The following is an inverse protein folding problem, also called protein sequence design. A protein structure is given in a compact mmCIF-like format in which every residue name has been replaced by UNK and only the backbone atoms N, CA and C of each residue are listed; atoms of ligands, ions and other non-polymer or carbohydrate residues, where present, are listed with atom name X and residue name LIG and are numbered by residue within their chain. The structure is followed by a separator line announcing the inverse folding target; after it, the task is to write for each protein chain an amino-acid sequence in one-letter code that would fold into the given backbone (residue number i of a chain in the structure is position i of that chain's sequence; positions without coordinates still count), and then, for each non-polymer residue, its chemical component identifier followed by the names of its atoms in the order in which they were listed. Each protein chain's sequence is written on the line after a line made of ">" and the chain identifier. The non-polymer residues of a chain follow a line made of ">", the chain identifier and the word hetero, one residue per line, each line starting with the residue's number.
data_IF_733296253463
#
_entry.id   IF_733296253463
#
_cell.length_a   1.000
_cell.length_b   1.000
_cell.length_c   1.000
_cell.angle_alpha   90.00
_cell.angle_beta   90.00
_cell.angle_gamma   90.00
#
_symmetry.space_group_name_H-M   'P 1'
#
loop_
_entity.id
_entity.type
_entity.pdbx_description
1 polymer ?
#
# COMPACT_ATOMS: atom_id res chain seq x y z
N UNK A 1 -24.81 -2.13 -6.93
CA UNK A 1 -25.03 -3.22 -7.17
C UNK A 1 -24.36 -4.72 -6.21
N UNK A 2 -22.97 -4.95 -6.69
CA UNK A 2 -22.02 -5.73 -6.53
C UNK A 2 -22.10 -5.47 -4.66
N UNK A 3 -21.75 -4.38 -4.26
CA UNK A 3 -21.88 -3.93 -2.77
C UNK A 3 -23.28 -4.45 -1.90
N UNK A 4 -24.07 -4.14 -2.46
CA UNK A 4 -25.33 -4.37 -2.19
C UNK A 4 -25.52 -5.87 -2.11
N UNK A 5 -25.53 -6.53 -2.53
CA UNK A 5 -25.11 -8.13 -2.94
C UNK A 5 -23.92 -8.87 -1.66
N UNK A 6 -23.21 -8.32 -1.57
CA UNK A 6 -22.22 -8.23 -0.71
C UNK A 6 -22.46 -8.46 0.70
N UNK A 7 -23.08 -7.34 1.15
CA UNK A 7 -23.67 -7.19 2.12
C UNK A 7 -25.30 -7.79 2.59
N UNK A 8 -25.84 -8.30 1.79
CA UNK A 8 -27.42 -8.81 1.66
C UNK A 8 -27.41 -9.35 2.86
N UNK A 9 -26.73 -10.42 2.91
CA UNK A 9 -26.78 -11.87 4.27
C UNK A 9 -26.52 -11.36 5.46
N UNK A 10 -25.92 -10.15 5.48
CA UNK A 10 -25.05 -9.59 6.30
C UNK A 10 -23.95 -10.34 6.57
N UNK A 11 -23.67 -10.29 7.94
CA UNK A 11 -21.72 -10.55 8.19
C UNK A 11 -21.65 -12.21 7.48
N UNK A 12 -22.64 -12.95 7.20
CA UNK A 12 -22.47 -14.55 6.91
C UNK A 12 -22.00 -14.58 5.28
N UNK A 13 -22.31 -13.43 4.61
CA UNK A 13 -22.54 -13.67 3.66
C UNK A 13 -20.84 -12.72 3.08
N UNK A 14 -20.90 -11.51 4.22
CA UNK A 14 -19.57 -10.80 3.68
C UNK A 14 -18.93 -11.23 4.06
N UNK A 15 -18.17 -12.48 5.23
CA UNK A 15 -17.27 -12.97 5.68
C UNK A 15 -16.65 -14.33 4.33
N UNK A 16 -17.65 -14.20 3.52
CA UNK A 16 -17.47 -15.31 2.01
C UNK A 16 -16.75 -14.92 1.08
N UNK A 17 -16.98 -13.46 1.43
CA UNK A 17 -17.00 -12.89 -0.38
C UNK A 17 -15.24 -12.16 0.74
N UNK A 18 -15.08 -11.80 2.12
CA UNK A 18 -13.77 -10.97 2.18
C UNK A 18 -12.85 -12.00 2.08
N UNK A 19 -13.26 -13.53 2.08
CA UNK A 19 -11.75 -14.20 1.69
C UNK A 19 -11.36 -13.96 0.30
N UNK A 20 -12.39 -13.62 -0.65
CA UNK A 20 -11.88 -13.68 -1.96
C UNK A 20 -10.97 -12.04 -2.02
N UNK A 21 -11.82 -11.33 -1.72
CA UNK A 21 -11.38 -9.56 -1.49
C UNK A 21 -10.79 -8.89 -0.67
N UNK A 22 -9.89 -10.10 0.39
CA UNK A 22 -8.91 -9.72 1.40
C UNK A 22 -7.61 -10.57 0.29
N UNK A 23 -7.98 -11.96 0.16
CA UNK A 23 -6.41 -13.02 -0.10
C UNK A 23 -6.04 -12.20 -1.80
N UNK A 24 -7.09 -12.06 -2.57
CA UNK A 24 -7.03 -11.91 -3.80
C UNK A 24 -5.82 -10.99 -4.07
N UNK A 25 -5.74 -9.69 -3.44
CA UNK A 25 -4.78 -8.55 -3.92
C UNK A 25 -3.57 -9.32 -2.92
N UNK A 26 -3.30 -10.12 -2.07
CA UNK A 26 -2.16 -10.28 -1.94
C UNK A 26 -1.38 -11.57 -2.71
N UNK A 27 -2.08 -12.17 -3.73
CA UNK A 27 -1.94 -12.84 -4.97
C UNK A 27 -1.19 -11.97 -5.95
N UNK A 28 -1.82 -10.82 -6.49
CA UNK A 28 -1.65 -9.41 -7.10
C UNK A 28 -0.19 -8.95 -6.57
N UNK A 29 -0.39 -8.64 -5.58
CA UNK A 29 0.86 -8.32 -4.31
C UNK A 29 2.43 -8.95 -4.60
N UNK A 30 1.94 -9.75 -4.65
CA UNK A 30 3.36 -10.95 -4.49
C UNK A 30 3.82 -11.33 -6.33
N UNK A 31 2.75 -11.33 -7.18
CA UNK A 31 3.44 -10.94 -8.72
C UNK A 31 3.93 -9.81 -9.09
N UNK A 32 2.88 -8.42 -8.50
CA UNK A 32 3.72 -7.37 -8.51
C UNK A 32 4.86 -6.98 -7.88
N UNK A 33 5.06 -7.85 -6.95
CA UNK A 33 6.56 -7.58 -6.43
C UNK A 33 7.54 -8.38 -7.00
N UNK A 34 7.24 -9.94 -7.72
CA UNK A 34 7.81 -10.49 -8.32
C UNK A 34 8.39 -10.02 -9.59
N UNK A 35 7.84 -9.43 -10.64
CA UNK A 35 7.39 -8.71 -11.33
C UNK A 35 8.69 -7.31 -11.17
N UNK A 36 8.41 -6.91 -10.51
CA UNK A 36 9.02 -5.30 -10.20
C UNK A 36 10.65 -5.58 -9.60
N UNK A 37 11.17 -6.73 -9.10
CA UNK A 37 12.23 -6.89 -8.31
C UNK A 37 13.04 -7.49 -9.67
N UNK A 38 12.40 -8.25 -10.98
CA UNK A 38 12.94 -8.27 -12.00
C UNK A 38 13.59 -7.30 -12.83
N UNK A 39 12.95 -6.20 -12.64
CA UNK A 39 13.27 -5.13 -13.81
C UNK A 39 13.95 -4.52 -13.48
N UNK A 40 15.13 -4.04 -14.73
CA UNK A 40 16.34 -3.13 -15.25
C UNK A 40 16.21 -1.93 -14.07
N UNK A 41 17.18 -1.45 -13.30
CA UNK A 41 17.17 -0.21 -12.27
C UNK A 41 16.39 -0.02 -11.00
N UNK A 42 15.32 -1.64 -10.72
CA UNK A 42 15.20 -1.83 -9.52
C UNK A 42 15.81 -1.98 -8.44
N UNK A 43 17.02 -1.98 -8.32
CA UNK A 43 17.77 -2.42 -7.36
C UNK A 43 18.23 -0.40 -6.56
N UNK A 44 18.78 0.50 -7.96
CA UNK A 44 18.52 1.57 -7.18
C UNK A 44 17.23 2.13 -7.11
N UNK A 45 16.20 2.30 -7.13
CA UNK A 45 14.59 1.94 -6.75
C UNK A 45 14.88 1.86 -5.20
N UNK A 46 15.27 0.52 -4.69
CA UNK A 46 14.82 -0.07 -3.65
C UNK A 46 15.96 0.34 -2.77
N UNK A 47 17.31 1.09 -3.23
CA UNK A 47 18.32 1.59 -2.11
C UNK A 47 17.75 2.86 -2.05
N UNK A 48 17.44 3.53 -2.69
CA UNK A 48 16.62 4.89 -2.74
C UNK A 48 15.59 4.75 -1.33
N UNK A 49 14.88 3.73 -1.73
CA UNK A 49 13.58 3.57 -0.48
C UNK A 49 14.27 3.28 0.72
N UNK A 50 15.41 2.48 1.09
CA UNK A 50 15.50 2.22 2.22
C UNK A 50 17.30 2.89 2.87
N UNK A 51 17.36 4.25 2.08
CA UNK A 51 18.26 5.08 2.52
C UNK A 51 18.11 5.95 3.45
N UNK A 52 18.30 6.11 4.05
CA UNK A 52 17.71 6.86 5.86
C UNK A 52 18.70 8.56 5.98
N UNK A 53 17.44 9.23 5.75
CA UNK A 53 17.78 10.86 5.82
C UNK A 53 17.46 11.39 6.89
N UNK A 54 18.72 10.65 8.11
CA UNK A 54 18.25 10.81 9.83
C UNK A 54 18.06 12.32 9.95
N UNK A 55 18.63 13.57 9.08
CA UNK A 55 18.15 15.15 9.16
C UNK A 55 16.58 14.95 9.40
N UNK A 56 15.95 14.62 8.54
CA UNK A 56 14.99 15.23 8.37
C UNK A 56 14.06 14.59 10.07
N UNK A 57 14.43 13.21 10.66
CA UNK A 57 13.72 13.13 12.17
C UNK A 57 13.69 14.51 13.02
N UNK A 58 14.75 15.39 12.90
CA UNK A 58 14.47 16.30 13.53
C UNK A 58 13.14 17.59 13.43
N UNK A 59 12.57 16.92 12.28
CA UNK A 59 11.74 18.10 11.53
C UNK A 59 10.06 17.64 12.54
N UNK A 60 9.09 18.26 13.17
CA UNK A 60 8.36 18.03 13.67
C UNK A 60 7.16 17.61 12.85
N UNK A 61 7.52 17.90 10.95
CA UNK A 61 6.41 18.00 10.43
C UNK A 61 6.39 16.29 9.66
N UNK A 62 8.14 15.75 10.13
CA UNK A 62 8.05 14.46 9.48
C UNK A 62 7.07 13.20 10.67
N UNK A 63 7.35 13.89 11.91
CA UNK A 63 6.16 13.44 12.49
C UNK A 63 4.88 13.28 12.69
N UNK A 64 4.30 14.98 12.20
CA UNK A 64 3.25 14.80 11.92
C UNK A 64 2.71 13.97 10.91
N UNK A 65 3.37 13.96 9.75
CA UNK A 65 2.74 13.22 8.54
C UNK A 65 2.81 11.55 8.71
N UNK A 66 3.56 11.34 9.53
CA UNK A 66 3.30 9.87 9.55
C UNK A 66 2.73 9.43 10.79
N UNK A 67 2.45 10.24 11.85
CA UNK A 67 0.94 9.94 12.50
C UNK A 67 -0.25 10.15 11.77
N UNK A 68 -0.46 11.28 11.06
CA UNK A 68 -1.41 10.67 10.21
C UNK A 68 -1.91 10.00 9.06
N UNK A 69 -0.63 9.46 8.51
CA UNK A 69 -0.66 8.35 7.85
C UNK A 69 -0.63 7.13 8.53
N UNK A 70 -0.41 7.11 9.48
CA UNK A 70 -1.24 5.75 10.23
C UNK A 70 -2.48 5.74 10.68
N UNK A 71 -2.85 6.72 10.77
CA UNK A 71 -3.94 7.21 11.07
C UNK A 71 -5.03 6.92 10.28
N UNK A 72 -4.93 7.35 8.97
CA UNK A 72 -5.64 7.58 7.52
C UNK A 72 -5.23 5.45 7.37
N UNK A 73 -4.45 5.04 7.68
CA UNK A 73 -4.15 3.74 7.23
C UNK A 73 -4.92 2.59 7.56
N UNK A 74 -5.06 2.53 9.02
CA UNK A 74 -5.63 1.88 10.05
C UNK A 74 -6.86 2.54 10.15
N UNK A 75 -7.31 3.86 9.57
CA UNK A 75 -8.87 4.45 9.98
C UNK A 75 -9.37 4.08 11.46
N UNK A 76 -8.25 4.48 12.45
CA UNK A 76 -8.83 4.33 13.85
C UNK A 76 -10.05 5.74 13.71
N UNK A 77 -10.94 5.24 14.82
CA UNK A 77 -12.27 6.17 14.96
C UNK A 77 -13.52 5.90 13.94
N UNK A 78 -13.66 5.44 12.75
CA UNK A 78 -14.57 5.75 11.76
C UNK A 78 -14.94 5.05 11.87
N UNK A 79 -15.05 4.27 13.05
CA UNK A 79 -16.76 3.01 13.34
C UNK A 79 -16.82 2.03 13.03
N UNK A 80 -16.05 1.44 12.28
CA UNK A 80 -16.28 0.18 11.18
C UNK A 80 -15.08 -0.54 11.80
N UNK A 81 -14.22 -0.83 12.35
CA UNK A 81 -13.76 -1.06 13.51
C UNK A 81 -14.30 -1.48 15.16
N UNK A 82 -14.84 -0.86 15.35
CA UNK A 82 -15.61 -0.79 16.31
C UNK A 82 -17.10 -1.11 16.10
N UNK A 83 -17.88 -1.35 14.87
CA UNK A 83 -18.44 -2.27 14.39
C UNK A 83 -18.17 -4.18 14.18
N UNK A 84 -16.90 -4.11 13.69
CA UNK A 84 -16.48 -5.57 13.83
C UNK A 84 -16.01 -6.07 14.94
N UNK A 85 -15.42 -5.36 15.75
CA UNK A 85 -15.15 -6.16 17.19
C UNK A 85 -16.73 -5.76 17.88
N UNK A 86 -17.67 -5.22 17.79
CA UNK A 86 -18.90 -5.89 18.32
C UNK A 86 -19.84 -7.36 17.89
N UNK A 87 -19.61 -7.55 16.71
CA UNK A 87 -19.44 -9.17 16.29
C UNK A 87 -18.79 -9.78 16.63
N UNK A 88 -17.56 -9.54 17.33
CA UNK A 88 -16.31 -10.89 18.28
C UNK A 88 -17.16 -11.40 19.56
N UNK A 89 -16.69 -12.42 19.90
CA UNK A 89 -16.62 -13.04 20.83
C UNK A 89 -16.35 -12.60 22.21
N UNK A 90 -17.65 -12.60 23.13
CA UNK A 90 -16.89 -12.17 24.04
C UNK A 90 -15.43 -12.45 25.50
N UNK A 91 -15.26 -13.40 25.25
CA UNK A 91 -13.97 -14.03 25.40
C UNK A 91 -12.92 -14.00 24.28
N UNK A 92 -13.04 -13.04 23.50
CA UNK A 92 -11.71 -13.11 21.81
C UNK A 92 -10.52 -12.53 22.82
N UNK A 93 -9.34 -12.54 22.65
CA UNK A 93 -8.41 -12.09 22.75
C UNK A 93 -8.14 -10.82 21.50
N UNK A 94 -8.60 -9.71 21.94
CA UNK A 94 -8.59 -8.85 21.46
C UNK A 94 -7.17 -7.96 20.87
N UNK A 95 -6.44 -7.59 22.30
CA UNK A 95 -4.89 -7.27 21.61
C UNK A 95 -3.77 -8.24 20.96
N UNK A 96 -4.39 -9.06 20.28
CA UNK A 96 -3.38 -10.87 19.68
C UNK A 96 -3.94 -10.32 18.40
N UNK A 97 -5.45 -9.76 18.32
CA UNK A 97 -6.07 -9.65 16.73
C UNK A 97 -5.68 -8.50 16.54
N UNK A 98 -5.50 -7.29 17.35
CA UNK A 98 -5.16 -5.67 17.00
C UNK A 98 -3.84 -5.95 16.48
N UNK A 99 -2.65 -6.44 16.88
CA UNK A 99 -1.62 -6.72 16.86
C UNK A 99 -1.38 -7.52 15.65
N UNK A 100 -1.81 -8.37 15.32
CA UNK A 100 -1.93 -8.87 14.20
C UNK A 100 -2.61 -7.73 12.46
N UNK A 101 -3.48 -7.29 12.96
CA UNK A 101 -4.07 -6.37 12.19
C UNK A 101 -3.44 -5.15 11.71
N UNK A 102 -2.72 -4.81 12.59
CA UNK A 102 -1.53 -3.84 12.34
C UNK A 102 -0.72 -4.25 11.93
N UNK A 103 0.48 -5.15 12.16
CA UNK A 103 1.12 -5.76 11.59
C UNK A 103 0.83 -6.45 10.10
N UNK A 104 0.16 -6.48 9.89
CA UNK A 104 -0.12 -7.51 8.53
C UNK A 104 -0.10 -6.00 7.90
N UNK A 105 -1.08 -4.22 7.97
CA UNK A 105 -1.15 -3.83 7.49
C UNK A 105 0.03 -2.76 7.36
N UNK A 106 1.00 -2.85 8.01
CA UNK A 106 2.50 -2.40 8.07
C UNK A 106 3.16 -2.82 6.74
N UNK A 107 3.43 -4.67 6.99
CA UNK A 107 3.88 -5.11 6.40
C UNK A 107 3.31 -5.00 4.83
N UNK A 108 2.10 -5.17 4.84
CA UNK A 108 1.76 -4.82 3.15
C UNK A 108 1.96 -3.59 2.68
N UNK A 109 1.84 -2.33 3.36
CA UNK A 109 2.29 -0.92 3.37
C UNK A 109 3.88 -1.02 3.00
N UNK A 110 4.85 -1.71 3.57
CA UNK A 110 6.30 -2.31 3.54
C UNK A 110 6.17 -2.54 1.81
N UNK A 111 5.62 -3.94 1.33
CA UNK A 111 5.78 -4.46 0.43
C UNK A 111 5.18 -3.76 -0.91
N UNK A 112 4.07 -2.93 -0.89
CA UNK A 112 3.96 -2.08 -1.83
C UNK A 112 4.46 -0.44 -1.70
N UNK A 113 5.35 0.01 -1.01
CA UNK A 113 6.32 0.36 -0.80
C UNK A 113 7.58 0.02 -1.85
N UNK A 114 7.92 -0.93 -1.67
CA UNK A 114 9.21 -1.97 -2.77
C UNK A 114 8.63 -1.87 -3.93
N UNK A 115 7.44 -1.94 -4.05
CA UNK A 115 6.65 -2.43 -5.68
C UNK A 115 6.73 -0.99 -6.34
N UNK A 116 6.26 0.02 -5.70
CA UNK A 116 6.88 1.45 -6.47
C UNK A 116 8.16 1.73 -6.11
N UNK A 117 8.86 1.58 -5.64
CA UNK A 117 10.28 2.42 -5.29
C UNK A 117 10.52 1.71 -6.78
N UNK A 118 10.48 0.41 -6.57
CA UNK A 118 11.69 -0.99 -7.43
C UNK A 118 10.90 -0.51 -8.95
N UNK A 119 9.25 -0.21 -9.52
CA UNK A 119 9.34 0.85 -10.32
C UNK A 119 9.46 1.94 -10.88
N UNK A 120 10.11 2.75 -9.88
CA UNK A 120 10.32 4.04 -10.39
C UNK A 120 11.76 3.83 -10.61
N UNK A 121 12.69 2.97 -10.04
CA UNK A 121 13.95 2.83 -10.23
C UNK A 121 14.09 2.35 -11.76
N UNK A 122 13.34 1.88 -12.83
CA UNK A 122 13.38 0.89 -14.05
C UNK A 122 12.66 2.42 -14.73
N UNK A 123 11.80 2.92 -14.44
CA UNK A 123 11.46 4.57 -14.84
C UNK A 123 13.08 5.45 -15.18
N UNK A 124 13.54 5.53 -13.88
CA UNK A 124 14.77 6.10 -13.71
C UNK A 124 15.97 5.47 -14.92
N UNK A 125 16.13 4.45 -14.88
CA UNK A 125 16.55 3.68 -16.11
C UNK A 125 16.77 3.53 -17.76
N UNK A 126 15.41 4.05 -17.57
CA UNK A 126 14.98 3.63 -18.80
C UNK A 126 14.96 5.58 -19.43
N UNK A 127 14.88 6.11 -18.55
CA UNK A 127 14.89 7.79 -18.91
C UNK A 127 16.13 8.22 -18.75
N UNK A 128 16.76 7.43 -18.43
CA UNK A 128 18.06 7.86 -17.89
C UNK A 128 18.59 8.91 -17.34
N UNK A 129 17.11 9.53 -16.48
CA UNK A 129 16.76 10.34 -15.10
C UNK A 129 17.53 10.27 -13.81
N UNK A 130 17.94 11.34 -12.99
CA UNK A 130 18.39 10.84 -11.59
C UNK A 130 16.78 10.49 -10.82
N UNK A 131 16.97 9.18 -10.25
CA UNK A 131 15.81 8.60 -9.03
C UNK A 131 15.27 10.28 -8.08
N UNK A 132 15.69 11.09 -7.95
CA UNK A 132 15.36 11.90 -7.60
C UNK A 132 14.16 12.86 -7.77
N UNK A 133 14.84 13.25 -9.14
CA UNK A 133 13.49 13.84 -10.42
C UNK A 133 12.73 12.85 -10.55
N UNK A 134 12.76 11.52 -10.47
CA UNK A 134 11.45 10.89 -10.83
C UNK A 134 10.32 10.63 -9.60
N UNK A 135 11.18 10.34 -8.70
CA UNK A 135 10.33 10.45 -7.36
C UNK A 135 9.47 11.62 -7.09
N UNK A 136 10.21 12.85 -7.10
CA UNK A 136 9.52 14.06 -7.13
C UNK A 136 8.56 14.25 -7.98
N UNK A 137 8.31 13.59 -9.28
CA UNK A 137 7.63 14.28 -10.38
C UNK A 137 6.71 12.55 -10.06
N UNK A 138 6.79 11.76 -9.30
CA UNK A 138 6.18 10.26 -9.50
C UNK A 138 4.51 10.32 -10.03
N UNK A 139 3.80 11.02 -9.87
CA UNK A 139 2.42 11.55 -9.86
C UNK A 139 2.47 11.71 -11.24
N UNK A 140 2.79 12.19 -11.86
CA UNK A 140 3.39 12.74 -13.53
C UNK A 140 3.61 11.55 -13.90
N UNK A 141 4.31 10.49 -13.62
CA UNK A 141 4.92 9.36 -14.44
C UNK A 141 4.11 8.36 -14.44
N UNK A 142 3.21 8.45 -13.09
CA UNK A 142 2.08 7.34 -12.96
C UNK A 142 0.48 7.69 -13.47
N UNK A 143 0.68 9.04 -13.81
CA UNK A 143 -0.76 9.56 -14.27
C UNK A 143 -0.83 8.86 -15.43
N UNK A 144 -2.25 8.36 -16.22
CA UNK A 144 -2.69 7.87 -17.30
C UNK A 144 -1.91 8.44 -18.41
N UNK A 145 -2.82 9.83 -18.35
CA UNK A 145 -2.53 10.94 -19.70
C UNK A 145 -1.08 10.87 -20.17
N UNK A 146 -0.21 10.82 -19.11
CA UNK A 146 1.33 10.71 -19.26
C UNK A 146 1.83 9.34 -19.78
N UNK A 147 1.19 8.42 -19.25
CA UNK A 147 1.69 7.38 -19.41
C UNK A 147 0.85 6.54 -21.33
N UNK A 148 0.07 7.20 -21.13
CA UNK A 148 -0.56 7.18 -22.85
C UNK A 148 0.32 7.84 -23.70
N UNK A 149 0.31 8.82 -23.71
CA UNK A 149 1.34 9.54 -24.49
C UNK A 149 2.99 9.45 -24.80
N UNK A 150 3.17 9.10 -23.62
CA UNK A 150 4.92 8.54 -23.60
C UNK A 150 5.22 7.09 -24.12
N UNK A 151 3.94 6.16 -24.42
CA UNK A 151 4.11 4.59 -24.65
C UNK A 151 3.06 4.33 -25.79
N UNK A 152 2.92 6.02 -26.78
CA UNK A 152 2.46 5.85 -27.82
C UNK A 152 1.38 4.96 -28.40
N UNK A 153 0.52 4.62 -27.35
CA UNK A 153 -0.72 3.62 -27.58
C UNK A 153 -2.01 4.50 -27.70
N UNK A 154 -2.40 4.63 -29.45
CA UNK A 154 -3.03 5.34 -30.41
C UNK A 154 -4.47 4.91 -29.63
#
# INVERSE_FOLDING_TARGET
>A
VLVYFSVWKSVRSSGKVVYFTAVFPYVLLFAFLARALTLEGAVDGIQFFFQPKWELLLEAKVWVHAAAQNFNSIRFAFGTLISFASYSRKDNNIVKDTLVVTLVNSLTSLIAGLIVFATLGNLAHQFNEPIDDIVADGSNYFSLTNFRDRFGVA
#
